data_IF_387782567436
#
_entry.id   IF_387782567436
#
_cell.length_a   1.000
_cell.length_b   1.000
_cell.length_c   1.000
_cell.angle_alpha   90.00
_cell.angle_beta   90.00
_cell.angle_gamma   90.00
#
_symmetry.space_group_name_H-M   'P 1'
#
loop_
_entity.id
_entity.type
_entity.pdbx_description
1 polymer ?
#
# COMPACT_ATOMS: atom_id res chain seq x y z
N UNK A 1 -15.25 21.70 -6.69
CA UNK A 1 -14.02 20.85 -6.54
C UNK A 1 -12.57 21.17 -6.09
N UNK A 2 -12.11 20.88 -5.39
CA UNK A 2 -11.01 20.86 -4.84
C UNK A 2 -9.67 21.09 -5.86
N UNK A 3 -8.33 21.52 -5.32
CA UNK A 3 -7.52 21.36 -6.59
C UNK A 3 -7.34 19.90 -6.78
N UNK A 4 -7.22 19.21 -5.93
CA UNK A 4 -6.97 17.85 -5.55
C UNK A 4 -7.68 16.95 -6.78
N UNK A 5 -8.76 17.17 -6.58
CA UNK A 5 -10.01 16.58 -7.65
C UNK A 5 -9.51 17.08 -9.13
N UNK A 6 -9.52 18.51 -9.33
CA UNK A 6 -9.16 18.89 -10.84
C UNK A 6 -8.34 18.35 -11.55
N UNK A 7 -6.60 18.04 -10.43
CA UNK A 7 -5.48 17.66 -10.84
C UNK A 7 -6.09 15.64 -11.37
N UNK A 8 -6.69 14.90 -10.30
CA UNK A 8 -6.88 13.94 -10.47
C UNK A 8 -8.02 13.67 -11.97
N UNK A 9 -8.89 14.40 -12.25
CA UNK A 9 -9.80 14.22 -13.10
C UNK A 9 -8.71 14.36 -14.29
N UNK A 10 -7.99 15.13 -14.34
CA UNK A 10 -6.55 15.41 -15.63
C UNK A 10 -6.02 14.80 -15.91
N UNK A 11 -5.64 13.98 -14.48
CA UNK A 11 -4.85 12.49 -14.94
C UNK A 11 -5.54 11.29 -15.28
N UNK A 12 -7.38 11.52 -15.49
CA UNK A 12 -8.19 10.69 -16.36
C UNK A 12 -7.74 10.01 -17.55
N UNK A 13 -7.03 11.30 -18.34
CA UNK A 13 -7.01 11.24 -19.77
C UNK A 13 -5.69 10.33 -19.98
N UNK A 14 -4.85 9.90 -18.92
CA UNK A 14 -3.86 8.82 -19.13
C UNK A 14 -4.68 7.37 -19.31
N UNK A 15 -6.25 7.34 -18.94
CA UNK A 15 -6.71 6.24 -19.35
C UNK A 15 -7.36 6.07 -20.64
N UNK A 16 -7.68 6.57 -21.46
CA UNK A 16 -7.47 6.64 -23.34
C UNK A 16 -6.56 6.83 -23.53
N UNK A 17 -5.09 7.46 -23.14
CA UNK A 17 -3.95 7.13 -23.72
C UNK A 17 -3.24 5.45 -23.51
N UNK A 18 -3.50 4.86 -22.52
CA UNK A 18 -3.24 3.58 -22.17
C UNK A 18 -3.65 2.80 -23.04
N UNK A 19 -5.08 2.44 -22.84
CA UNK A 19 -5.72 1.62 -24.43
C UNK A 19 -5.43 1.73 -25.77
N UNK A 20 -5.33 3.08 -26.01
CA UNK A 20 -4.96 3.69 -27.53
C UNK A 20 -3.51 3.62 -27.42
N UNK A 21 -2.62 3.27 -26.76
CA UNK A 21 -1.18 2.90 -26.89
C UNK A 21 -1.09 1.34 -27.32
N UNK A 22 -1.89 0.82 -25.96
CA UNK A 22 -1.80 -0.87 -26.45
C UNK A 22 -2.66 -1.10 -27.41
N UNK A 23 -3.57 -0.52 -28.07
CA UNK A 23 -4.27 -0.90 -28.97
C UNK A 23 -3.57 -0.11 -30.74
N UNK A 24 -2.75 0.57 -30.65
CA UNK A 24 -2.02 0.81 -31.61
C UNK A 24 -0.21 -0.24 -31.72
N UNK A 25 -0.38 -0.58 -30.91
CA UNK A 25 1.07 -1.80 -30.24
C UNK A 25 2.33 -0.52 -30.55
N UNK A 26 1.97 0.65 -29.39
CA UNK A 26 3.00 1.20 -29.20
C UNK A 26 4.15 1.01 -28.00
N UNK A 27 5.25 1.00 -28.26
CA UNK A 27 6.65 0.91 -27.00
C UNK A 27 5.79 0.02 -25.98
N UNK A 28 6.35 -0.32 -25.09
CA UNK A 28 5.69 -1.29 -23.97
C UNK A 28 5.65 -0.37 -22.94
N UNK A 29 6.79 0.54 -22.81
CA UNK A 29 7.54 1.18 -21.82
C UNK A 29 6.15 2.48 -21.77
N UNK A 30 5.46 2.79 -23.35
CA UNK A 30 5.10 3.61 -23.25
C UNK A 30 3.79 3.46 -22.68
N UNK A 31 3.25 2.28 -22.97
CA UNK A 31 1.64 1.29 -22.53
C UNK A 31 1.91 1.46 -20.87
N UNK A 32 3.38 1.18 -20.54
CA UNK A 32 3.53 0.88 -19.13
C UNK A 32 3.43 1.90 -18.19
N UNK A 33 4.03 2.86 -18.45
CA UNK A 33 3.96 4.63 -18.12
C UNK A 33 2.12 4.66 -18.23
N UNK A 34 2.04 5.13 -19.32
CA UNK A 34 0.63 5.40 -19.35
C UNK A 34 -0.77 4.72 -18.10
N UNK A 35 0.17 3.19 -18.17
CA UNK A 35 -1.15 2.52 -17.49
C UNK A 35 -1.19 2.69 -16.25
N UNK A 36 0.30 2.78 -15.84
CA UNK A 36 0.70 3.24 -14.42
C UNK A 36 0.11 4.66 -13.81
N UNK A 37 0.14 5.63 -14.70
CA UNK A 37 -0.58 7.20 -14.39
C UNK A 37 -2.02 7.20 -14.18
N UNK A 38 -2.36 6.26 -15.44
CA UNK A 38 -4.19 5.86 -15.36
C UNK A 38 -4.69 5.70 -14.53
N UNK A 39 -4.03 4.81 -13.23
CA UNK A 39 -3.96 3.59 -12.19
C UNK A 39 -4.47 4.77 -10.76
N UNK A 40 -3.39 5.93 -10.58
CA UNK A 40 -3.35 7.38 -9.52
C UNK A 40 -4.56 7.85 -9.34
N UNK A 41 -5.34 8.40 -10.36
CA UNK A 41 -6.74 8.87 -10.26
C UNK A 41 -7.89 7.76 -10.01
N UNK A 42 -8.04 6.40 -10.61
CA UNK A 42 -8.77 5.48 -9.98
C UNK A 42 -8.59 5.10 -8.82
N UNK A 43 -7.19 4.93 -8.33
CA UNK A 43 -7.32 4.53 -6.82
C UNK A 43 -7.78 5.76 -6.52
N UNK A 44 -7.63 7.10 -6.28
CA UNK A 44 -8.53 8.03 -5.36
C UNK A 44 -9.39 7.96 -5.50
N UNK A 45 -10.56 7.60 -6.37
CA UNK A 45 -11.53 8.04 -6.65
C UNK A 45 -12.42 6.54 -5.89
N UNK A 46 -11.45 4.97 -6.02
CA UNK A 46 -12.20 4.52 -5.02
C UNK A 46 -11.86 4.72 -3.65
N UNK A 47 -10.52 5.32 -3.32
CA UNK A 47 -10.66 5.49 -1.77
C UNK A 47 -12.01 6.74 -1.51
N UNK A 48 -11.79 7.70 -1.86
CA UNK A 48 -12.89 9.28 -2.13
C UNK A 48 -14.30 8.19 -1.73
N UNK A 49 -14.54 7.17 -2.73
CA UNK A 49 -15.81 6.64 -2.74
C UNK A 49 -16.16 5.72 -1.64
N UNK A 50 -14.69 5.11 -1.53
CA UNK A 50 -14.94 4.40 0.08
C UNK A 50 -15.52 4.95 1.21
N UNK A 51 -14.68 6.18 1.39
CA UNK A 51 -15.01 6.51 2.78
C UNK A 51 -16.04 7.04 2.59
N UNK A 52 -16.82 7.72 1.61
CA UNK A 52 -18.27 8.50 1.26
C UNK A 52 -19.25 7.23 1.90
N UNK A 53 -19.01 5.84 1.51
CA UNK A 53 -19.60 4.98 1.89
C UNK A 53 -19.71 4.54 3.28
N UNK A 54 -18.14 4.48 3.84
CA UNK A 54 -17.83 3.93 5.36
C UNK A 54 -18.84 4.87 6.28
N UNK A 55 -18.61 6.21 6.04
CA UNK A 55 -19.38 7.57 6.96
C UNK A 55 -20.91 6.86 6.92
N UNK A 56 -21.59 6.42 6.12
CA UNK A 56 -22.68 6.13 6.03
C UNK A 56 -23.37 4.69 6.68
N UNK A 57 -22.35 3.89 6.38
CA UNK A 57 -22.52 2.03 7.01
C UNK A 57 -22.16 2.56 8.45
N UNK A 58 -21.75 3.22 8.85
CA UNK A 58 -21.13 3.20 10.24
C UNK A 58 -19.54 2.68 10.49
N UNK A 59 -19.50 3.02 11.71
CA UNK A 59 -17.52 2.82 12.24
C UNK A 59 -16.83 1.51 12.41
N UNK A 60 -18.19 0.69 12.31
CA UNK A 60 -18.02 -0.78 12.25
C UNK A 60 -17.88 -1.57 10.75
N UNK A 61 -18.67 -1.40 10.14
CA UNK A 61 -19.15 -1.37 8.59
C UNK A 61 -17.89 -0.59 7.72
N UNK A 62 -18.28 0.74 8.28
CA UNK A 62 -17.25 1.22 7.61
C UNK A 62 -15.69 0.88 7.73
N UNK A 63 -15.12 0.91 8.74
CA UNK A 63 -14.19 0.51 9.28
C UNK A 63 -13.91 -0.76 8.30
N UNK A 64 -14.03 -2.14 8.29
CA UNK A 64 -14.18 -3.10 7.61
C UNK A 64 -14.00 -2.71 5.85
N UNK A 65 -15.12 -2.01 5.63
CA UNK A 65 -14.94 -1.21 3.92
C UNK A 65 -13.74 -0.77 3.80
N UNK A 66 -13.13 0.48 4.49
CA UNK A 66 -12.00 1.24 4.10
C UNK A 66 -10.45 0.09 4.41
N UNK A 67 -10.73 -0.92 5.24
CA UNK A 67 -9.52 -1.84 5.18
C UNK A 67 -9.55 -2.79 4.24
N UNK A 68 -10.48 -2.92 3.75
CA UNK A 68 -10.96 -4.16 2.07
C UNK A 68 -10.16 -2.98 0.87
N UNK A 69 -10.91 -1.81 0.52
CA UNK A 69 -11.14 -1.44 -0.41
C UNK A 69 -9.92 -0.49 -0.22
N UNK A 70 -9.58 0.08 0.92
CA UNK A 70 -7.99 1.05 0.91
C UNK A 70 -6.91 0.55 0.23
N UNK A 71 -6.56 -0.37 0.12
CA UNK A 71 -5.40 -1.17 -0.68
C UNK A 71 -6.12 -2.24 -1.84
N UNK A 72 -7.06 -1.81 -2.33
CA UNK A 72 -8.41 -2.62 -3.18
C UNK A 72 -7.03 -2.16 -4.73
N UNK A 73 -6.45 -1.14 -5.02
CA UNK A 73 -5.21 -1.29 -6.25
C UNK A 73 -4.40 -2.04 -5.64
N UNK A 74 -3.41 -2.19 -4.56
CA UNK A 74 -2.29 -3.42 -4.74
C UNK A 74 -2.89 -4.63 -4.77
N UNK A 75 -4.08 -5.05 -4.46
CA UNK A 75 -4.46 -5.67 -4.34
C UNK A 75 -4.76 -6.06 -5.59
N UNK A 76 -5.49 -5.72 -6.44
CA UNK A 76 -6.42 -6.26 -7.92
C UNK A 76 -4.77 -5.87 -8.75
N UNK A 77 -3.87 -5.08 -8.98
CA UNK A 77 -2.78 -5.28 -9.23
C UNK A 77 -1.69 -6.66 -9.52
N UNK A 78 -1.95 -6.84 -7.99
CA UNK A 78 -1.40 -8.08 -7.55
C UNK A 78 -1.86 -9.71 -8.15
N UNK A 79 -3.39 -9.44 -8.22
CA UNK A 79 -4.56 -10.50 -8.47
C UNK A 79 -3.88 -10.87 -10.00
N UNK A 80 -4.02 -9.72 -10.62
CA UNK A 80 -4.10 -9.53 -12.27
C UNK A 80 -2.57 -10.12 -12.80
N UNK A 81 -1.69 -9.59 -12.11
CA UNK A 81 -0.18 -10.50 -11.79
C UNK A 81 0.22 -11.74 -11.72
N UNK A 82 -0.72 -11.95 -10.50
CA UNK A 82 -0.73 -13.70 -10.24
C UNK A 82 -1.26 -14.44 -11.48
N UNK A 83 -2.47 -14.06 -11.68
CA UNK A 83 -3.09 -14.57 -13.01
C UNK A 83 -2.33 -14.65 -14.47
N UNK A 84 -1.19 -13.83 -14.51
CA UNK A 84 -0.22 -13.57 -15.69
C UNK A 84 0.92 -15.01 -15.14
N UNK A 85 0.87 -15.37 -14.13
CA UNK A 85 2.09 -16.53 -13.40
C UNK A 85 3.27 -15.31 -13.03
N UNK A 86 2.87 -14.30 -12.96
CA UNK A 86 4.40 -13.41 -12.42
C UNK A 86 4.51 -13.56 -10.80
N UNK A 87 4.73 -15.08 -10.44
CA UNK A 87 4.80 -14.85 -8.52
C UNK A 87 6.07 -14.15 -8.37
N UNK A 88 6.76 -13.79 -8.78
CA UNK A 88 8.03 -12.74 -8.31
C UNK A 88 7.53 -11.51 -8.06
N UNK A 89 7.05 -11.03 -9.27
CA UNK A 89 6.58 -9.74 -9.44
C UNK A 89 5.64 -9.40 -8.21
N UNK A 90 5.04 -10.23 -7.77
CA UNK A 90 3.87 -10.10 -6.81
C UNK A 90 4.51 -10.03 -5.91
N UNK A 91 5.40 -10.94 -5.14
CA UNK A 91 6.11 -10.90 -3.76
C UNK A 91 6.94 -9.49 -3.46
N UNK A 92 7.83 -9.13 -4.88
CA UNK A 92 8.49 -7.70 -5.25
C UNK A 92 7.45 -6.63 -4.90
N UNK A 93 6.12 -6.52 -5.15
CA UNK A 93 5.10 -5.49 -4.63
C UNK A 93 4.84 -5.75 -3.44
N UNK A 94 4.54 -6.93 -2.63
CA UNK A 94 4.35 -6.73 -1.65
C UNK A 94 5.48 -6.07 -0.41
N UNK A 95 6.62 -6.30 -0.71
CA UNK A 95 7.22 -6.25 -0.24
C UNK A 95 7.96 -4.73 -0.14
N UNK A 96 7.87 -3.87 -1.63
CA UNK A 96 8.21 -2.89 -2.32
C UNK A 96 7.07 -2.31 -1.49
N UNK A 97 5.66 -2.01 -1.41
CA UNK A 97 4.52 -1.41 -0.93
C UNK A 97 4.52 -1.66 0.47
N UNK A 98 5.19 -2.05 1.26
CA UNK A 98 5.68 -1.92 2.62
C UNK A 98 7.02 -1.25 2.95
N UNK A 99 7.63 -1.30 2.06
CA UNK A 99 9.24 -0.76 1.92
C UNK A 99 8.76 0.81 1.42
N UNK A 100 7.94 1.37 0.80
CA UNK A 100 7.34 2.74 0.08
C UNK A 100 6.56 3.03 1.03
N UNK A 101 5.48 2.08 1.57
CA UNK A 101 4.96 3.57 2.65
C UNK A 101 5.69 3.54 3.97
N UNK A 102 6.75 3.01 4.18
CA UNK A 102 6.90 3.44 5.55
C UNK A 102 8.72 3.98 5.08
N UNK A 103 9.16 4.16 4.11
CA UNK A 103 10.86 4.80 4.18
C UNK A 103 10.01 5.93 3.09
N UNK A 104 9.48 6.06 2.10
CA UNK A 104 9.23 7.10 0.88
C UNK A 104 7.49 7.83 1.66
N UNK A 105 6.69 7.25 1.71
CA UNK A 105 5.25 8.03 1.98
C UNK A 105 5.45 8.69 3.51
N UNK A 106 5.78 7.92 4.84
CA UNK A 106 5.95 8.79 5.60
C UNK A 106 7.05 9.39 6.01
N UNK A 107 8.46 9.48 4.27
CA UNK A 107 9.90 10.23 4.94
C UNK A 107 9.25 11.39 4.41
N UNK A 108 8.72 11.71 3.20
CA UNK A 108 7.88 12.36 2.40
C UNK A 108 7.20 13.21 2.95
N UNK A 109 5.82 12.55 3.99
CA UNK A 109 5.22 13.14 4.92
C UNK A 109 5.99 14.00 5.90
N UNK A 110 6.70 13.60 6.78
CA UNK A 110 7.55 13.73 7.85
C UNK A 110 8.33 15.17 7.21
N UNK A 111 9.53 14.74 5.92
CA UNK A 111 9.83 16.08 5.34
C UNK A 111 9.26 17.67 4.90
N UNK A 112 8.15 17.09 4.56
CA UNK A 112 7.57 18.26 3.94
C UNK A 112 6.81 18.58 4.86
N UNK A 113 5.93 17.95 5.92
CA UNK A 113 5.39 18.58 7.42
C UNK A 113 6.47 19.50 7.94
N UNK A 114 8.08 19.11 8.04
CA UNK A 114 8.91 19.05 8.76
C UNK A 114 9.57 20.59 8.75
N UNK A 115 9.62 20.91 7.26
CA UNK A 115 9.75 21.90 6.75
C UNK A 115 8.84 23.22 6.77
N UNK A 116 7.44 23.09 7.26
CA UNK A 116 6.74 24.51 7.35
C UNK A 116 6.88 24.31 9.52
N UNK A 117 6.93 22.63 10.21
CA UNK A 117 6.88 23.19 11.31
C UNK A 117 7.96 22.22 11.82
N UNK A 118 8.19 23.10 13.15
CA UNK A 118 9.61 22.80 13.46
C UNK A 118 9.76 21.32 13.97
N UNK A 119 9.02 21.05 14.55
CA UNK A 119 8.12 19.81 15.23
C UNK A 119 6.99 19.35 15.18
N UNK A 120 6.71 18.10 15.11
CA UNK A 120 4.52 17.57 14.88
C UNK A 120 4.79 16.41 15.60
N UNK A 121 3.67 16.53 16.52
CA UNK A 121 3.40 15.54 17.31
C UNK A 121 2.53 14.42 16.88
N UNK A 122 2.28 12.96 17.46
CA UNK A 122 1.39 12.26 17.01
C UNK A 122 1.46 11.22 18.36
N UNK A 123 0.54 10.26 18.63
CA UNK A 123 0.16 9.73 19.60
C UNK A 123 0.50 8.68 19.64
N UNK A 124 1.66 8.74 20.55
CA UNK A 124 2.69 7.64 21.18
C UNK A 124 2.04 6.03 21.58
N UNK A 125 0.73 6.70 22.15
CA UNK A 125 0.11 4.80 21.82
C UNK A 125 -0.13 3.77 20.89
N UNK A 126 -0.60 4.36 19.77
CA UNK A 126 -1.00 3.78 18.56
C UNK A 126 0.15 3.80 17.53
N UNK A 127 1.18 4.39 17.46
CA UNK A 127 2.07 4.42 17.03
C UNK A 127 3.00 3.27 17.49
N UNK A 128 3.29 2.77 19.09
CA UNK A 128 3.51 1.68 19.82
C UNK A 128 3.16 0.43 19.13
N UNK A 129 1.52 0.52 19.19
CA UNK A 129 0.27 -0.40 18.58
C UNK A 129 0.74 -1.02 17.35
N UNK A 130 0.96 0.12 16.26
CA UNK A 130 1.48 -0.09 14.78
C UNK A 130 2.98 -0.98 14.77
N UNK A 131 3.45 -0.22 15.51
CA UNK A 131 5.30 -1.05 15.21
C UNK A 131 5.06 -2.44 16.21
N UNK A 132 4.80 -2.46 17.19
CA UNK A 132 4.85 -3.81 17.46
C UNK A 132 4.10 -4.85 16.79
N UNK A 133 2.86 -4.44 16.17
CA UNK A 133 2.16 -5.19 14.91
C UNK A 133 3.27 -5.62 13.39
N UNK A 134 3.68 -4.44 13.15
CA UNK A 134 4.97 -4.13 12.16
C UNK A 134 5.97 -5.23 12.57
N UNK A 135 6.44 -5.64 13.46
CA UNK A 135 7.28 -6.29 14.17
C UNK A 135 6.83 -7.88 13.95
N UNK A 136 5.47 -8.00 14.32
CA UNK A 136 4.87 -9.23 14.40
C UNK A 136 4.83 -9.67 13.01
N UNK A 137 4.22 -8.85 11.92
CA UNK A 137 4.56 -8.79 10.50
C UNK A 137 5.67 -9.16 9.73
N UNK A 138 6.62 -8.60 10.36
CA UNK A 138 7.88 -8.87 9.90
C UNK A 138 8.24 -10.14 10.37
N UNK A 139 8.24 -10.66 11.66
CA UNK A 139 8.67 -11.89 12.28
C UNK A 139 8.01 -13.23 11.31
N UNK A 140 7.17 -13.30 11.05
CA UNK A 140 6.18 -13.91 9.84
C UNK A 140 6.87 -13.86 8.55
N UNK A 141 6.80 -12.82 8.05
CA UNK A 141 7.03 -12.76 6.58
C UNK A 141 8.43 -13.18 6.58
N UNK A 142 9.61 -12.74 7.53
CA UNK A 142 10.91 -13.71 7.82
C UNK A 142 11.06 -15.28 7.25
N UNK A 143 9.77 -15.35 8.74
CA UNK A 143 10.30 -17.01 8.97
C UNK A 143 10.31 -18.20 7.44
N UNK A 144 9.25 -17.95 6.40
CA UNK A 144 9.48 -18.67 5.58
C UNK A 144 11.09 -18.98 4.30
N UNK A 145 11.06 -17.68 4.62
CA UNK A 145 12.66 -17.59 3.78
C UNK A 145 13.97 -17.90 4.49
N UNK A 146 13.96 -17.09 5.66
CA UNK A 146 14.95 -17.35 6.76
C UNK A 146 14.95 -19.30 6.93
N UNK A 147 13.90 -20.04 6.78
CA UNK A 147 13.69 -21.91 6.99
C UNK A 147 14.22 -22.23 5.75
N UNK A 148 13.95 -21.50 4.59
CA UNK A 148 14.43 -21.96 3.35
C UNK A 148 15.89 -22.28 3.26
N UNK A 149 16.33 -20.21 3.51
CA UNK A 149 17.84 -19.90 3.14
C UNK A 149 18.90 -21.25 4.41
N UNK A 150 18.40 -21.69 5.36
CA UNK A 150 19.02 -22.08 6.53
C UNK A 150 18.73 -23.65 6.20
N UNK A 151 18.03 -24.60 6.03
CA UNK A 151 17.82 -25.63 5.93
C UNK A 151 18.05 -26.10 4.78
N UNK A 152 19.19 -27.07 4.49
CA UNK A 152 19.68 -27.57 2.96
C UNK A 152 18.34 -28.41 2.84
N UNK A 153 17.80 -28.58 1.37
CA UNK A 153 16.77 -29.93 1.23
C UNK A 153 15.33 -30.11 1.81
N UNK A 154 14.94 -28.62 2.31
CA UNK A 154 13.23 -28.63 2.04
C UNK A 154 12.78 -28.82 1.23
N UNK A 155 11.20 -29.73 1.03
CA UNK A 155 10.34 -29.41 -0.44
C UNK A 155 9.78 -28.47 0.07
N UNK A 156 9.67 -27.66 -1.85
CA UNK A 156 8.76 -26.90 -2.34
C UNK A 156 7.40 -27.04 -1.16
N UNK A 157 6.66 -28.23 -1.28
CA UNK A 157 5.43 -28.66 -0.84
C UNK A 157 5.60 -28.11 1.01
N UNK A 158 6.60 -28.29 1.66
CA UNK A 158 6.36 -28.03 3.08
C UNK A 158 7.02 -26.24 3.23
N UNK A 159 7.61 -24.96 2.26
CA UNK A 159 7.25 -23.85 2.72
C UNK A 159 5.75 -24.06 2.48
N UNK A 160 5.19 -24.34 1.25
CA UNK A 160 4.16 -23.44 0.61
C UNK A 160 2.91 -23.79 2.11
N UNK A 161 2.80 -25.59 2.94
CA UNK A 161 2.37 -25.53 3.62
C UNK A 161 2.49 -24.50 5.02
N UNK A 162 3.66 -24.75 5.02
CA UNK A 162 4.46 -23.27 6.14
C UNK A 162 3.63 -21.99 5.78
N UNK A 163 3.82 -21.33 4.47
CA UNK A 163 3.28 -20.42 4.54
C UNK A 163 1.59 -19.97 4.52
N UNK A 164 0.64 -21.27 3.75
CA UNK A 164 -0.07 -21.60 4.10
C UNK A 164 -0.49 -20.99 5.76
N UNK A 165 -0.11 -21.34 6.43
CA UNK A 165 -0.03 -21.50 7.81
C UNK A 165 0.19 -20.20 8.60
N UNK A 166 1.30 -19.45 7.97
CA UNK A 166 1.55 -18.21 8.11
C UNK A 166 0.37 -17.24 7.47
N UNK A 167 0.27 -17.29 6.51
CA UNK A 167 -0.85 -16.69 5.96
C UNK A 167 -2.06 -16.51 7.10
N UNK A 168 -2.65 -17.65 7.67
CA UNK A 168 -4.25 -17.64 8.32
C UNK A 168 -3.31 -17.48 9.75
N UNK A 169 -2.48 -17.43 10.12
CA UNK A 169 -2.03 -16.61 11.75
C UNK A 169 -1.85 -15.53 11.32
N UNK A 170 -1.82 -14.29 9.98
CA UNK A 170 -1.91 -13.08 9.72
C UNK A 170 -3.03 -12.76 9.63
N UNK A 171 -3.98 -13.51 8.73
CA UNK A 171 -5.20 -13.43 8.93
C UNK A 171 -6.16 -13.18 9.89
N UNK A 172 -5.68 -14.02 11.08
CA UNK A 172 -6.41 -14.19 12.55
C UNK A 172 -6.21 -12.81 13.28
N UNK A 173 -4.51 -12.52 13.17
CA UNK A 173 -4.30 -11.14 13.83
C UNK A 173 -4.81 -10.45 13.32
N UNK A 174 -4.65 -9.79 11.89
CA UNK A 174 -5.86 -9.22 11.38
C UNK A 174 -6.79 -8.56 11.94
N UNK A 175 -8.02 -10.11 12.00
CA UNK A 175 -8.87 -10.00 12.51
C UNK A 175 -9.26 -9.32 14.06
N UNK A 176 -8.04 -10.03 15.04
CA UNK A 176 -7.94 -9.32 16.60
C UNK A 176 -7.81 -7.82 16.20
N UNK A 177 -6.80 -7.11 15.11
CA UNK A 177 -6.71 -5.97 15.54
C UNK A 177 -7.75 -4.86 14.90
N UNK A 178 -8.89 -5.68 13.98
CA UNK A 178 -10.01 -4.86 13.85
C UNK A 178 -10.86 -4.98 14.74
N UNK A 179 -11.08 -5.96 14.98
CA UNK A 179 -11.95 -6.13 16.85
C UNK A 179 -11.74 -5.37 17.54
N UNK A 180 -10.00 -5.25 17.60
CA UNK A 180 -9.15 -4.08 18.65
C UNK A 180 -9.52 -2.88 18.22
N UNK A 181 -9.59 -1.94 17.36
CA UNK A 181 -10.08 -0.83 16.89
C UNK A 181 -10.79 -0.43 16.92
N UNK A 182 -11.90 -1.39 16.92
CA UNK A 182 -13.24 -1.14 16.18
C UNK A 182 -14.14 -1.25 17.07
N UNK A 183 -13.99 -2.16 18.19
CA UNK A 183 -14.79 -2.52 19.68
C UNK A 183 -14.49 -2.41 21.01
N UNK A 184 -12.83 -2.81 21.09
CA UNK A 184 -12.79 -2.78 22.60
C UNK A 184 -11.84 -1.51 22.78
N UNK A 185 -11.28 -1.00 22.34
CA UNK A 185 -10.12 0.17 22.21
C UNK A 185 -10.90 1.05 20.86
N UNK A 186 -12.33 1.30 21.08
CA UNK A 186 -12.62 2.39 20.05
C UNK A 186 -12.06 3.91 20.60
N UNK A 187 -11.81 4.10 21.44
CA UNK A 187 -11.49 5.32 22.13
C UNK A 187 -10.08 6.11 21.81
N UNK A 188 -9.36 4.77 21.78
CA UNK A 188 -7.74 5.33 21.37
C UNK A 188 -7.53 5.48 19.52
N UNK A 189 -8.75 5.29 18.89
CA UNK A 189 -8.94 5.09 17.73
C UNK A 189 -10.31 6.06 17.48
N UNK A 190 -10.59 6.65 18.00
CA UNK A 190 -11.86 7.77 17.67
C UNK A 190 -11.76 9.51 18.07
N UNK A 191 -10.55 9.34 18.61
CA UNK A 191 -10.19 10.40 18.62
C UNK A 191 -9.29 11.28 17.64
N UNK A 192 -8.68 10.25 16.55
CA UNK A 192 -8.98 10.55 14.88
C UNK A 192 -9.90 10.93 14.27
N UNK A 193 -11.35 10.68 14.24
CA UNK A 193 -12.27 10.67 13.80
C UNK A 193 -12.58 11.79 14.24
N UNK A 194 -12.41 12.70 15.19
CA UNK A 194 -13.15 14.19 15.41
C UNK A 194 -12.40 14.76 15.01
N UNK A 195 -10.86 14.91 14.74
CA UNK A 195 -10.56 15.59 14.23
C UNK A 195 -10.40 15.85 12.61
N UNK A 196 -10.91 14.99 11.58
CA UNK A 196 -11.66 15.10 10.65
C UNK A 196 -12.44 15.65 10.25
N UNK A 197 -13.72 15.60 11.31
CA UNK A 197 -15.22 15.64 11.31
C UNK A 197 -15.36 17.92 11.46
N UNK A 198 -14.04 17.99 12.12
CA UNK A 198 -14.02 20.01 12.74
C UNK A 198 -13.06 20.43 11.54
N UNK A 199 -12.85 20.39 10.56
CA UNK A 199 -12.46 20.58 9.03
C UNK A 199 -13.36 20.82 7.98
N UNK A 200 -13.48 19.54 7.53
CA UNK A 200 -14.75 19.28 6.65
C UNK A 200 -16.36 19.68 6.97
N UNK A 201 -16.78 20.12 8.29
CA UNK A 201 -17.86 20.76 8.67
C UNK A 201 -18.93 21.81 7.81
N UNK A 202 -17.44 22.56 7.44
CA UNK A 202 -17.71 23.89 6.39
C UNK A 202 -17.49 23.32 4.71
N UNK A 203 -17.68 22.54 4.49
CA UNK A 203 -17.64 21.47 3.33
C UNK A 203 -19.24 20.37 2.89
N UNK A 204 -19.28 19.88 4.68
CA UNK A 204 -20.08 18.39 4.30
C UNK A 204 -21.61 18.46 4.59
N UNK A 205 -21.94 19.99 4.45
CA UNK A 205 -23.38 19.87 4.74
C UNK A 205 -23.68 18.73 3.42
N UNK A 206 -23.19 18.80 2.35
CA UNK A 206 -23.24 18.13 1.14
C UNK A 206 -23.75 16.75 0.66
N UNK A 207 -22.78 15.95 1.48
CA UNK A 207 -22.98 14.61 1.24
C UNK A 207 -23.81 13.53 1.70
N UNK A 208 -24.57 13.56 2.33
CA UNK A 208 -26.05 12.59 2.81
C UNK A 208 -26.83 12.00 1.28
N UNK A 209 -26.05 12.75 0.03
CA UNK A 209 -27.58 12.77 -1.34
C UNK A 209 -26.95 11.55 -1.95
N UNK A 210 -25.58 11.14 -1.74
CA UNK A 210 -25.32 10.13 -2.94
C UNK A 210 -24.39 8.77 -2.95
N UNK A 211 -25.16 8.04 -1.53
CA UNK A 211 -24.34 6.93 -1.54
C UNK A 211 -24.62 5.63 -2.38
N UNK A 212 -25.55 5.57 -3.74
CA UNK A 212 -25.88 5.00 -4.75
C UNK A 212 -24.73 5.54 -6.16
N UNK A 213 -24.46 6.60 -5.60
CA UNK A 213 -23.66 7.39 -6.88
C UNK A 213 -22.09 6.78 -6.21
N UNK A 214 -21.60 6.99 -5.05
CA UNK A 214 -20.36 6.15 -4.25
C UNK A 214 -20.16 5.07 -4.62
N UNK A 215 -21.26 4.04 -4.19
CA UNK A 215 -21.15 2.68 -4.85
C UNK A 215 -20.61 2.85 -6.44
N UNK A 216 -21.81 3.35 -7.56
CA UNK A 216 -21.40 3.26 -8.64
C UNK A 216 -19.96 3.65 -9.26
N UNK A 217 -19.64 4.97 -8.69
CA UNK A 217 -18.24 5.17 -9.09
C UNK A 217 -17.22 4.36 -8.42
N UNK A 218 -17.03 3.56 -7.44
CA UNK A 218 -16.42 2.34 -6.85
C UNK A 218 -16.48 1.63 -7.71
N UNK A 219 -17.87 0.70 -7.78
CA UNK A 219 -18.29 0.00 -8.71
C UNK A 219 -17.25 0.11 -10.13
N UNK A 220 -17.40 0.78 -10.63
CA UNK A 220 -17.09 1.49 -12.12
C UNK A 220 -15.17 1.18 -12.56
N UNK A 221 -14.78 2.57 -11.31
CA UNK A 221 -13.70 2.49 -11.11
C UNK A 221 -12.78 1.65 -10.61
N UNK A 222 -13.19 0.44 -9.37
CA UNK A 222 -12.57 -0.98 -9.67
C UNK A 222 -12.21 -1.87 -11.14
N UNK A 223 -13.83 -1.69 -11.69
CA UNK A 223 -13.86 -2.42 -13.10
C UNK A 223 -12.71 -1.74 -13.54
N UNK A 224 -12.54 -0.82 -14.37
CA UNK A 224 -11.85 0.06 -14.68
C UNK A 224 -10.28 -0.36 -14.15
N UNK A 225 -10.33 -0.56 -13.15
CA UNK A 225 -8.85 -0.66 -12.75
C UNK A 225 -8.07 -1.84 -13.13
N UNK A 226 -8.91 -3.12 -12.91
CA UNK A 226 -8.50 -4.41 -13.16
C UNK A 226 -8.50 -4.47 -14.58
N UNK A 227 -9.13 -3.75 -16.12
CA UNK A 227 -8.90 -3.63 -17.07
C UNK A 227 -7.25 -2.48 -17.32
N UNK A 228 -7.02 -1.63 -16.69
CA UNK A 228 -6.05 -1.56 -16.93
C UNK A 228 -4.94 -1.47 -15.87
N UNK A 229 -4.92 -2.42 -15.60
CA UNK A 229 -3.69 -3.61 -14.56
C UNK A 229 -3.36 -4.60 -15.27
N UNK A 230 -4.54 -5.24 -15.89
CA UNK A 230 -4.13 -5.82 -17.41
C UNK A 230 -3.37 -5.51 -18.26
N UNK A 231 -3.49 -4.24 -18.80
CA UNK A 231 -2.43 -3.87 -19.59
C UNK A 231 -1.46 -3.19 -19.18
N UNK A 232 -1.40 -2.67 -17.91
CA UNK A 232 -0.20 -2.57 -17.01
C UNK A 232 0.65 -3.75 -17.42
N UNK A 233 0.04 -4.72 -16.75
CA UNK A 233 1.12 -6.29 -16.21
C UNK A 233 1.50 -6.68 -17.76
N UNK A 234 0.66 -6.61 -18.58
CA UNK A 234 0.56 -7.12 -20.16
C UNK A 234 2.19 -6.66 -20.91
N UNK A 235 2.09 -5.20 -20.74
CA UNK A 235 2.94 -4.59 -21.10
C UNK A 235 4.53 -4.54 -20.12
N UNK A 236 4.51 -5.26 -18.58
CA UNK A 236 5.42 -5.06 -18.22
C UNK A 236 6.74 -5.65 -18.25
N UNK A 237 6.69 -7.09 -18.99
CA UNK A 237 7.81 -7.95 -19.15
C UNK A 237 8.33 -7.46 -19.96
N UNK A 238 8.13 -7.07 -21.02
CA UNK A 238 8.58 -6.07 -22.74
C UNK A 238 9.15 -4.94 -22.04
N UNK A 239 8.29 -4.00 -20.86
CA UNK A 239 9.33 -2.74 -20.30
C UNK A 239 10.51 -3.29 -19.40
N UNK A 240 10.92 -4.07 -19.10
CA UNK A 240 11.53 -4.74 -18.40
C UNK A 240 12.84 -4.66 -19.01
N UNK A 241 12.31 -5.38 -20.34
CA UNK A 241 13.79 -6.06 -21.27
C UNK A 241 14.36 -4.66 -21.76
N UNK A 242 13.22 -3.65 -22.21
CA UNK A 242 14.16 -2.73 -22.66
C UNK A 242 14.46 -1.82 -21.91
N UNK A 243 14.14 -1.34 -20.57
CA UNK A 243 14.76 -0.61 -19.51
C UNK A 243 15.94 -1.18 -18.94
N UNK A 244 16.26 -2.64 -19.08
CA UNK A 244 17.24 -3.38 -18.29
C UNK A 244 17.42 -3.61 -17.38
N UNK A 245 16.12 -3.36 -16.77
CA UNK A 245 15.77 -3.63 -15.18
C UNK A 245 15.68 -5.02 -14.81
N UNK A 246 15.90 -5.49 -13.27
CA UNK A 246 15.61 -6.80 -12.96
C UNK A 246 13.88 -6.17 -12.66
N UNK A 247 13.16 -7.74 -12.45
CA UNK A 247 11.75 -8.21 -12.15
C UNK A 247 11.79 -7.50 -10.65
N UNK A 248 12.56 -7.99 -10.03
CA UNK A 248 13.10 -7.68 -8.94
C UNK A 248 13.40 -5.71 -8.03
N UNK A 249 13.58 -5.36 -8.86
CA UNK A 249 13.64 -3.78 -8.89
C UNK A 249 12.32 -3.02 -9.10
N UNK A 250 11.36 -3.93 -10.50
CA UNK A 250 10.54 -3.29 -10.59
C UNK A 250 9.17 -3.69 -9.83
N UNK A 251 9.06 -4.97 -9.38
CA UNK A 251 8.53 -5.06 -8.41
C UNK A 251 8.27 -4.11 -7.46
N UNK A 252 9.57 -4.27 -6.41
CA UNK A 252 9.95 -3.65 -4.91
C UNK A 252 9.75 -1.86 -5.56
N UNK A 253 10.33 -1.13 -6.68
CA UNK A 253 10.05 0.10 -6.86
C UNK A 253 9.52 0.75 -7.38
N UNK A 254 9.08 0.18 -8.69
CA UNK A 254 8.35 0.61 -9.92
C UNK A 254 6.87 0.69 -9.28
N UNK A 255 6.46 -0.65 -9.35
CA UNK A 255 4.91 -1.05 -8.94
C UNK A 255 4.32 0.06 -7.75
N UNK A 256 4.86 -0.64 -7.06
CA UNK A 256 4.40 1.02 -5.57
C UNK A 256 4.57 2.31 -5.33
N UNK A 257 5.16 2.73 -6.90
CA UNK A 257 4.98 3.91 -6.80
C UNK A 257 3.57 4.33 -7.36
N UNK A 258 3.02 3.21 -8.39
CA UNK A 258 2.31 3.59 -9.07
C UNK A 258 0.45 3.17 -8.40
N UNK A 259 0.90 1.93 -7.56
CA UNK A 259 -0.28 1.63 -6.59
C UNK A 259 -0.56 2.53 -5.35
N UNK A 260 0.60 3.07 -4.48
CA UNK A 260 0.23 3.69 -3.64
C UNK A 260 0.33 5.25 -3.49
N UNK A 261 0.60 5.71 -4.75
CA UNK A 261 0.76 7.75 -4.98
C UNK A 261 -0.30 8.19 -4.07
N UNK A 262 -1.59 7.52 -4.18
CA UNK A 262 -3.04 8.34 -3.75
C UNK A 262 -2.80 8.27 -1.92
N UNK A 263 -1.54 7.64 -1.62
CA UNK A 263 -1.80 7.38 -0.06
C UNK A 263 -0.30 8.49 0.13
N UNK A 264 0.54 8.38 -0.95
CA UNK A 264 1.66 8.87 -0.54
C UNK A 264 1.30 10.38 -0.41
N UNK A 265 0.81 11.34 -1.52
CA UNK A 265 -0.27 12.80 -1.56
C UNK A 265 -1.09 12.61 -0.21
N UNK A 266 -1.57 11.81 0.44
CA UNK A 266 -2.41 12.31 1.03
C UNK A 266 -2.02 11.92 2.56
N UNK A 267 -0.77 11.17 2.71
CA UNK A 267 -0.11 11.43 4.16
C UNK A 267 1.05 12.42 3.94
N UNK A 268 1.40 12.92 2.76
CA UNK A 268 2.33 14.38 3.23
C UNK A 268 1.33 15.56 3.18
N UNK A 269 0.11 15.45 2.60
CA UNK A 269 -0.95 16.61 2.80
C UNK A 269 -1.16 16.94 4.15
N UNK A 270 -1.68 15.59 4.61
CA UNK A 270 -2.55 15.45 6.37
C UNK A 270 -0.61 16.32 7.22
N UNK A 271 0.03 15.79 6.85
CA UNK A 271 1.65 16.32 7.63
C UNK A 271 2.00 17.50 7.07
N UNK A 272 1.62 18.27 6.37
CA UNK A 272 1.76 19.64 6.01
C UNK A 272 0.51 20.39 6.41
N UNK A 273 -0.54 19.80 6.64
CA UNK A 273 -1.71 20.47 7.66
C UNK A 273 -1.74 20.63 9.11
N UNK A 274 -0.44 20.14 9.71
CA UNK A 274 -0.14 19.70 10.89
C UNK A 274 -0.67 18.85 11.56
N UNK A 275 -1.09 17.68 10.66
CA UNK A 275 -1.83 16.23 11.03
C UNK A 275 -1.17 14.93 11.28
N UNK A 276 0.12 14.93 11.51
CA UNK A 276 0.93 14.60 11.31
C UNK A 276 0.27 12.86 12.50
N UNK A 277 -0.32 12.58 12.84
CA UNK A 277 -1.48 11.58 13.43
C UNK A 277 -1.97 10.78 12.26
N UNK A 278 -2.34 11.48 11.60
CA UNK A 278 -3.12 11.21 10.18
C UNK A 278 -1.85 10.33 9.24
N UNK A 279 -1.42 11.44 9.13
CA UNK A 279 -0.07 10.75 7.90
C UNK A 279 0.74 9.61 8.52
N UNK A 280 1.12 9.49 9.53
CA UNK A 280 1.30 8.04 10.18
C UNK A 280 0.29 7.20 10.46
N UNK A 281 -0.47 7.32 10.71
CA UNK A 281 -1.57 6.45 10.56
C UNK A 281 -2.22 6.16 9.03
N UNK A 282 -2.20 6.71 7.80
CA UNK A 282 -2.01 6.13 6.71
C UNK A 282 -0.84 5.45 6.07
N UNK A 283 0.27 5.58 6.55
CA UNK A 283 1.80 4.74 6.23
C UNK A 283 1.83 3.92 7.06
N UNK A 284 1.65 3.90 7.93
CA UNK A 284 2.00 2.28 9.09
C UNK A 284 0.31 1.79 8.77
N UNK A 285 -0.60 2.09 8.28
CA UNK A 285 -1.83 1.12 8.81
C UNK A 285 -1.86 0.51 7.15
N UNK A 286 -1.42 1.44 6.16
CA UNK A 286 -1.53 0.48 5.14
C UNK A 286 -0.20 -0.18 4.88
N UNK A 287 0.81 -0.25 5.34
CA UNK A 287 1.56 -1.42 5.66
C UNK A 287 1.49 -2.72 6.54
N UNK A 288 0.73 -2.04 7.16
CA UNK A 288 0.13 -3.25 8.15
C UNK A 288 -0.98 -4.01 7.79
N UNK A 289 -1.87 -3.31 6.93
CA UNK A 289 -2.79 -3.92 5.82
C UNK A 289 -2.07 -5.11 4.86
N UNK A 290 -1.23 -4.31 4.11
CA UNK A 290 -0.29 -4.80 3.10
C UNK A 290 -0.48 -6.35 3.76
N UNK A 291 1.02 -6.12 4.71
CA UNK A 291 1.74 -7.36 5.11
C UNK A 291 0.28 -8.41 6.03
N UNK A 292 -0.63 -7.94 6.44
CA UNK A 292 -1.19 -9.03 7.58
C UNK A 292 -2.86 -9.46 6.56
N UNK A 293 -2.95 -8.71 5.76
CA UNK A 293 -4.40 -8.75 5.15
C UNK A 293 -3.83 -9.04 3.20
N UNK A 294 -3.24 -8.04 2.60
CA UNK A 294 -2.94 -8.23 0.94
C UNK A 294 -2.24 -9.61 0.72
N UNK A 295 -1.02 -9.73 1.23
CA UNK A 295 -0.11 -10.39 1.45
C UNK A 295 -0.94 -12.56 2.04
N UNK A 296 -1.84 -12.20 2.82
CA UNK A 296 -2.57 -13.51 3.11
C UNK A 296 -2.94 -14.26 2.09
N UNK A 297 -3.55 -12.96 1.49
CA UNK A 297 -4.83 -13.32 0.33
C UNK A 297 -4.56 -13.73 -0.67
N UNK A 298 -3.34 -12.82 -1.03
CA UNK A 298 -2.58 -13.50 -2.28
C UNK A 298 -1.88 -14.93 -1.96
N UNK A 299 -1.61 -15.81 -0.96
CA UNK A 299 -1.21 -16.71 -0.87
C UNK A 299 -2.66 -18.08 -0.97
N UNK A 300 -3.45 -17.45 -0.51
CA UNK A 300 -4.76 -17.89 -0.43
C UNK A 300 -5.25 -18.06 -2.30
N UNK A 301 -5.48 -17.18 -3.12
CA UNK A 301 -5.95 -17.04 -3.82
C UNK A 301 -5.09 -17.31 -5.02
N UNK A 302 -4.01 -17.35 -4.76
CA UNK A 302 -2.87 -18.09 -5.79
C UNK A 302 -3.01 -19.55 -5.59
N UNK A 303 -3.20 -20.45 -4.53
CA UNK A 303 -3.73 -21.58 -4.29
C UNK A 303 -4.58 -22.09 -5.33
N UNK A 304 -5.98 -21.27 -5.12
CA UNK A 304 -7.19 -21.55 -5.97
C UNK A 304 -7.07 -21.11 -7.40
N UNK A 305 -5.60 -20.05 -8.23
CA UNK A 305 -5.47 -20.10 -9.27
C UNK A 305 -4.37 -21.14 -9.56
N UNK A 306 -4.30 -22.25 -9.05
CA UNK A 306 -3.15 -23.14 -9.37
C UNK A 306 -1.40 -22.80 -9.88
N UNK A 307 -1.54 -21.39 -8.88
CA UNK A 307 -0.30 -20.81 -8.97
C UNK A 307 0.50 -20.79 -8.06
N UNK A 308 1.76 -20.88 -7.41
CA UNK A 308 2.60 -21.28 -6.15
C UNK A 308 2.94 -20.12 -5.89
N UNK A 309 1.78 -19.43 -5.34
CA UNK A 309 2.31 -18.10 -4.36
C UNK A 309 2.44 -18.74 -3.07
N UNK A 310 3.97 -18.18 -2.60
CA UNK A 310 4.14 -18.41 -0.83
C UNK A 310 4.87 -17.04 -0.40
N UNK A 311 5.06 -17.17 0.98
CA UNK A 311 5.45 -15.97 1.67
C UNK A 311 7.01 -16.28 1.55
N UNK A 312 7.30 -17.05 1.03
CA UNK A 312 9.19 -17.07 0.78
C UNK A 312 9.38 -16.49 -0.29
N UNK A 313 10.23 -15.17 0.00
CA UNK A 313 10.58 -14.20 -0.61
C UNK A 313 11.70 -14.08 -0.67
N UNK A 314 12.53 -12.94 -1.44
CA UNK A 314 13.98 -13.09 -2.06
C UNK A 314 14.80 -12.66 -0.32
N UNK A 315 15.80 -13.18 0.36
CA UNK A 315 16.31 -12.55 1.41
C UNK A 315 16.83 -11.39 1.18
N UNK A 316 16.82 -10.18 0.01
CA UNK A 316 17.06 -9.60 0.32
C UNK A 316 15.69 -8.09 0.28
N UNK A 317 15.00 -8.84 -0.18
CA UNK A 317 13.47 -7.76 0.27
C UNK A 317 12.87 -8.01 1.45
N UNK A 318 13.54 -9.47 2.24
CA UNK A 318 13.25 -9.66 3.35
C UNK A 318 14.29 -8.58 4.55
N UNK A 319 15.21 -8.75 3.97
CA UNK A 319 15.72 -7.35 4.66
C UNK A 319 15.68 -6.03 4.42
N UNK A 320 15.58 -5.56 3.22
CA UNK A 320 14.30 -4.61 2.96
C UNK A 320 13.33 -3.71 3.95
N UNK A 321 11.86 -4.53 3.70
CA UNK A 321 11.22 -4.76 5.07
C UNK A 321 11.83 -4.30 5.89
N UNK A 322 12.88 -5.83 6.58
CA UNK A 322 13.21 -5.68 8.43
C UNK A 322 14.15 -4.05 8.55
N UNK A 323 14.62 -3.56 7.46
CA UNK A 323 15.38 -1.88 7.89
C UNK A 323 14.36 -0.95 7.63
N UNK A 324 13.11 -1.36 6.66
CA UNK A 324 12.16 0.02 6.87
C UNK A 324 11.25 -0.24 8.02
N UNK A 325 11.16 -1.32 8.81
CA UNK A 325 10.08 -1.69 10.17
C UNK A 325 11.11 -1.12 11.26
N UNK A 326 12.47 -1.37 11.06
CA UNK A 326 13.12 -1.27 12.35
C UNK A 326 13.44 0.36 12.13
N UNK A 327 13.82 1.14 10.94
CA UNK A 327 14.02 2.73 11.25
C UNK A 327 12.96 3.15 11.67
N UNK A 328 11.79 3.43 10.75
CA UNK A 328 10.58 3.49 11.05
C UNK A 328 9.99 3.42 12.46
N UNK A 329 10.18 1.96 13.39
CA UNK A 329 9.79 1.72 14.36
C UNK A 329 10.94 2.53 14.92
N UNK A 330 12.02 2.99 15.23
CA UNK A 330 12.52 3.76 15.77
C UNK A 330 12.28 5.35 15.98
N UNK A 331 11.79 5.70 14.85
CA UNK A 331 11.76 6.77 14.65
C UNK A 331 9.95 7.12 15.31
N UNK A 332 9.31 6.64 14.95
CA UNK A 332 8.15 6.84 15.55
C UNK A 332 7.60 6.40 16.79
N UNK A 333 8.78 5.96 18.21
CA UNK A 333 8.33 5.48 19.18
C UNK A 333 7.91 6.74 20.23
N UNK A 334 8.62 7.79 19.75
CA UNK A 334 8.82 8.96 20.88
C UNK A 334 7.52 9.90 20.56
N UNK A 335 6.74 9.95 19.21
CA UNK A 335 5.62 10.28 19.29
C UNK A 335 5.51 11.85 19.10
N UNK A 336 6.95 12.25 18.43
CA UNK A 336 7.41 13.49 17.77
C UNK A 336 8.21 13.06 16.33
N UNK A 337 8.29 14.15 15.53
CA UNK A 337 8.90 13.99 14.53
C UNK A 337 9.22 15.57 13.85
N UNK A 338 10.75 15.41 13.20
CA UNK A 338 11.33 16.43 12.29
C UNK A 338 11.32 16.27 11.17
N UNK A 339 11.78 17.46 10.56
CA UNK A 339 12.49 17.27 8.88
C UNK A 339 13.73 16.11 8.87
N UNK A 340 14.43 16.39 9.62
CA UNK A 340 15.78 15.47 9.59
C UNK A 340 15.35 13.79 9.88
N UNK A 341 14.63 13.62 10.50
CA UNK A 341 14.16 12.14 10.37
C UNK A 341 13.43 11.63 9.35
N UNK A 342 12.31 13.01 8.73
CA UNK A 342 11.97 12.74 7.14
C UNK A 342 13.09 12.13 6.20
N UNK A 343 14.28 13.03 6.07
CA UNK A 343 15.07 13.11 5.47
C UNK A 343 16.30 11.75 5.85
N UNK A 344 16.05 11.12 7.14
CA UNK A 344 16.66 10.39 6.98
C UNK A 344 16.22 8.61 6.35
N UNK A 345 14.75 8.72 6.58
CA UNK A 345 13.60 7.62 5.81
C UNK A 345 14.01 7.75 4.54
N UNK A 346 13.81 8.96 3.52
CA UNK A 346 14.43 9.36 2.18
C UNK A 346 15.32 8.85 1.97
N UNK A 347 16.83 8.75 2.11
CA UNK A 347 18.21 8.70 2.36
C UNK A 347 18.39 7.29 2.40
N UNK A 348 17.22 6.53 3.56
CA UNK A 348 17.00 5.32 3.52
C UNK A 348 16.29 4.37 2.33
N UNK A 349 15.80 4.65 2.12
CA UNK A 349 14.93 4.63 1.08
C UNK A 349 15.33 4.62 -0.54
N UNK A 350 16.44 5.43 -0.92
CA UNK A 350 17.22 5.75 -1.69
C UNK A 350 18.25 5.00 -1.68
N UNK A 351 18.57 4.74 -0.69
CA UNK A 351 19.71 3.48 -0.74
C UNK A 351 19.52 2.03 -0.61
N UNK A 352 18.36 1.95 -0.30
CA UNK A 352 17.44 0.56 -0.52
C UNK A 352 17.47 0.41 -2.11
N UNK A 353 16.50 1.29 -2.74
CA UNK A 353 16.07 1.30 -3.69
C UNK A 353 17.60 1.51 -5.06
N UNK A 354 18.19 1.47 -4.66
CA UNK A 354 19.97 1.62 -5.33
C UNK A 354 20.25 0.21 -5.17
N UNK A 355 20.20 -0.17 -3.65
CA UNK A 355 20.78 -1.63 -3.97
C UNK A 355 20.10 -2.55 -4.27
N UNK A 356 18.44 -2.30 -4.80
CA UNK A 356 17.69 -3.27 -5.31
C UNK A 356 18.09 -3.12 -6.64
N UNK A 357 18.08 -1.93 -7.13
CA UNK A 357 19.23 -1.37 -8.78
C UNK A 357 20.24 -2.28 -9.39
N UNK A 358 21.30 -2.80 -8.56
CA UNK A 358 22.80 -3.26 -8.67
C UNK A 358 22.38 -4.47 -8.30
N UNK A 359 21.48 -4.67 -7.84
CA UNK A 359 21.14 -6.99 -7.22
C UNK A 359 20.61 -7.36 -8.51
N UNK A 360 21.44 -8.13 -8.91
CA UNK A 360 21.21 -9.05 -10.05
C UNK A 360 19.89 -9.58 -9.97
#
# INVERSE_FOLDING_TARGET
MTQKQVILLRMLVFLPIAFIAEWLNLPAIIVFIASGLAIIPLAAFIADSTEAIAEVIGPSLGGLLNSTFGNATELIIAIVALRAGLVDVVKASITGTIVANLLLALGAAILLGGLRFKEQSFQPTVARINASSLNLALVVLLSPTAIDFTSQGLQPATINHFSIVAALLLLLFYGLTLVFSMKTHKSIYQLREQEEINQDALESEKHKTGLWKSVGILLICTIVLVFVSDTLVASLQEAISVLGLSSLFTGVILIPIFGGAVEYITAATFAMKNKMDLAVAVAMGSSLQIAMFVAPVLVLVGQLMGQSMNLDFNPFEVLAVAIAVLITNSISTDGQSNWLEGALLLITYAVVGTAFYFHP
#
